data_IF_050343177854
#
_entry.id   IF_050343177854
#
_cell.length_a   1.000
_cell.length_b   1.000
_cell.length_c   1.000
_cell.angle_alpha   90.00
_cell.angle_beta   90.00
_cell.angle_gamma   90.00
#
_symmetry.space_group_name_H-M   'P 1'
#
loop_
_entity.id
_entity.type
_entity.pdbx_description
1 polymer ?
#
# COMPACT_ATOMS: atom_id res chain seq x y z
N UNK A 1 11.46 22.15 13.78
CA UNK A 1 11.32 23.46 13.20
C UNK A 1 10.33 23.53 11.96
N UNK A 2 9.22 23.66 12.50
CA UNK A 2 7.80 24.34 11.49
C UNK A 2 8.76 25.25 10.17
N UNK A 3 8.63 24.64 9.26
CA UNK A 3 8.97 25.22 7.80
C UNK A 3 8.14 26.60 7.39
N UNK A 4 8.12 27.54 7.12
CA UNK A 4 6.68 28.35 6.99
C UNK A 4 7.29 28.78 5.62
N UNK A 5 6.35 28.75 4.59
CA UNK A 5 6.39 28.88 3.06
C UNK A 5 5.33 30.39 3.09
N UNK A 6 6.24 31.58 2.49
CA UNK A 6 5.49 32.63 2.17
C UNK A 6 5.11 32.52 0.61
N UNK A 7 4.08 32.98 0.14
CA UNK A 7 3.30 32.96 -1.05
C UNK A 7 2.98 34.33 -1.09
N UNK A 8 4.13 34.81 -2.55
CA UNK A 8 3.33 36.60 -3.06
C UNK A 8 2.62 36.06 -4.20
N UNK A 9 1.37 36.39 -3.94
CA UNK A 9 0.73 36.38 -5.63
C UNK A 9 0.66 37.77 -6.31
N UNK A 10 0.27 37.51 -7.44
CA UNK A 10 0.04 38.95 -8.46
C UNK A 10 0.86 38.66 -9.46
N UNK A 11 1.57 37.98 -9.83
CA UNK A 11 2.81 37.62 -10.91
C UNK A 11 2.23 36.60 -11.72
N UNK A 12 1.74 36.80 -13.05
CA UNK A 12 1.49 35.80 -13.51
C UNK A 12 3.14 34.99 -13.88
N UNK A 13 2.86 33.55 -14.15
CA UNK A 13 3.63 32.76 -14.26
C UNK A 13 3.56 32.76 -15.47
N UNK A 14 4.86 31.72 -16.14
CA UNK A 14 5.04 31.77 -18.16
C UNK A 14 6.64 30.70 -17.43
N UNK A 15 6.62 29.95 -18.15
CA UNK A 15 7.33 28.78 -18.55
C UNK A 15 6.83 27.43 -18.63
N UNK A 16 7.56 26.19 -18.49
CA UNK A 16 7.69 25.51 -18.56
C UNK A 16 7.55 23.99 -17.21
N UNK A 17 6.70 23.30 -16.54
CA UNK A 17 6.97 22.22 -15.28
C UNK A 17 7.57 20.93 -15.72
N UNK A 18 8.14 20.05 -15.71
CA UNK A 18 7.88 18.54 -16.04
C UNK A 18 7.41 18.21 -14.30
N UNK A 19 6.35 17.90 -14.66
CA UNK A 19 5.72 16.99 -13.68
C UNK A 19 6.32 15.30 -13.53
N UNK A 20 6.59 15.42 -11.95
CA UNK A 20 6.95 13.79 -11.60
C UNK A 20 5.71 12.89 -11.08
N UNK A 21 5.99 11.79 -10.93
CA UNK A 21 4.59 10.82 -11.11
C UNK A 21 3.85 10.51 -9.57
N UNK A 22 2.75 10.78 -9.85
CA UNK A 22 1.57 10.89 -8.75
C UNK A 22 2.07 10.24 -7.38
N UNK A 23 2.35 11.31 -6.47
CA UNK A 23 2.43 11.20 -4.86
C UNK A 23 1.07 9.66 -4.29
N UNK A 24 -0.08 9.61 -5.09
CA UNK A 24 -1.28 9.18 -4.92
C UNK A 24 -1.10 7.39 -5.41
N UNK A 25 -0.43 7.48 -6.39
CA UNK A 25 -0.03 6.11 -7.32
C UNK A 25 1.03 5.23 -7.04
N UNK A 26 1.93 5.85 -6.82
CA UNK A 26 3.31 5.45 -6.68
C UNK A 26 3.43 4.41 -5.22
N UNK A 27 2.93 4.53 -3.90
CA UNK A 27 2.97 3.59 -3.20
C UNK A 27 2.05 2.32 -3.58
N UNK A 28 0.51 2.55 -3.85
CA UNK A 28 -0.22 1.38 -4.43
C UNK A 28 0.42 0.43 -5.79
N UNK A 29 1.32 1.29 -6.61
CA UNK A 29 1.84 0.54 -7.49
C UNK A 29 3.02 -0.20 -6.87
N UNK A 30 3.55 0.28 -6.11
CA UNK A 30 4.78 -0.60 -5.17
C UNK A 30 4.29 -1.86 -4.32
N UNK A 31 3.19 -1.07 -3.81
CA UNK A 31 2.30 -2.67 -3.54
C UNK A 31 2.06 -3.57 -4.42
N UNK A 32 1.64 -3.22 -5.23
CA UNK A 32 1.10 -4.16 -6.44
C UNK A 32 2.36 -5.31 -6.38
N UNK A 33 3.88 -5.01 -6.98
CA UNK A 33 4.72 -5.74 -6.76
C UNK A 33 5.16 -6.92 -5.86
N UNK A 34 4.20 -7.28 -5.09
CA UNK A 34 3.97 -8.12 -4.32
C UNK A 34 2.96 -9.38 -4.68
N UNK A 35 2.28 -8.77 -6.39
CA UNK A 35 1.78 -9.83 -6.61
C UNK A 35 2.43 -10.50 -7.73
N UNK A 36 3.56 -10.01 -8.01
CA UNK A 36 4.54 -10.28 -9.54
C UNK A 36 5.65 -11.43 -8.63
N UNK A 37 5.62 -12.37 -9.15
CA UNK A 37 7.01 -13.86 -8.78
C UNK A 37 8.12 -12.76 -9.54
N UNK A 38 8.21 -11.72 -10.64
CA UNK A 38 8.87 -11.11 -11.63
C UNK A 38 9.68 -9.85 -11.13
N UNK A 39 10.60 -9.17 -11.56
CA UNK A 39 10.94 -7.68 -10.71
C UNK A 39 10.11 -6.77 -11.68
N UNK A 40 9.41 -6.02 -10.79
CA UNK A 40 8.31 -4.90 -11.25
C UNK A 40 9.62 -3.61 -11.14
N UNK A 41 9.48 -2.95 -12.14
CA UNK A 41 9.98 -1.33 -12.35
C UNK A 41 9.01 -0.49 -12.16
N UNK A 42 9.83 0.53 -12.02
CA UNK A 42 8.52 1.59 -12.06
C UNK A 42 9.44 2.55 -12.30
N UNK A 43 8.96 3.82 -13.46
CA UNK A 43 9.62 4.64 -13.59
C UNK A 43 8.80 6.25 -13.45
N UNK A 44 9.51 7.54 -13.31
CA UNK A 44 9.37 8.38 -12.80
C UNK A 44 8.68 8.26 -11.37
N UNK A 45 9.51 8.08 -10.60
CA UNK A 45 9.37 7.58 -9.19
C UNK A 45 9.79 9.41 -8.28
N UNK A 46 8.57 9.99 -7.63
CA UNK A 46 8.69 11.12 -7.06
C UNK A 46 9.72 10.63 -5.58
N UNK A 47 10.55 11.87 -5.48
CA UNK A 47 11.36 12.01 -4.58
C UNK A 47 10.31 12.16 -3.38
N UNK A 48 9.60 11.30 -2.26
CA UNK A 48 8.63 11.65 -1.77
C UNK A 48 8.64 10.42 -0.35
N UNK A 49 8.81 10.75 1.26
CA UNK A 49 8.67 10.23 2.00
C UNK A 49 7.69 8.87 2.15
N UNK A 50 6.59 9.11 0.84
CA UNK A 50 5.90 7.38 1.14
C UNK A 50 7.05 6.42 0.09
N UNK A 51 7.35 6.92 -0.65
CA UNK A 51 8.56 5.81 -0.90
C UNK A 51 9.05 5.47 -0.42
N UNK A 52 9.62 6.20 0.56
CA UNK A 52 10.59 5.33 1.42
C UNK A 52 10.22 3.95 2.61
N UNK A 53 9.17 5.26 3.26
CA UNK A 53 8.23 4.41 4.10
C UNK A 53 7.49 2.89 3.26
N UNK A 54 7.34 2.60 1.53
CA UNK A 54 6.53 1.63 1.50
C UNK A 54 7.64 0.81 1.00
N UNK A 55 9.27 1.26 0.79
CA UNK A 55 10.32 0.91 0.31
C UNK A 55 10.72 -0.21 1.25
N UNK A 56 10.79 0.57 2.74
CA UNK A 56 11.31 -0.34 3.87
C UNK A 56 10.21 -1.63 4.16
N UNK A 57 8.76 -1.32 4.26
CA UNK A 57 7.47 -2.25 4.40
C UNK A 57 7.88 -3.43 3.09
N UNK A 58 7.71 -2.97 2.02
CA UNK A 58 8.72 -4.10 1.04
C UNK A 58 9.62 -5.22 1.58
N UNK A 59 10.65 -4.53 2.20
CA UNK A 59 12.28 -4.97 2.40
C UNK A 59 11.51 -5.68 4.03
N UNK A 60 10.59 -5.92 4.78
CA UNK A 60 10.54 -6.22 5.99
C UNK A 60 9.79 -7.30 5.06
N UNK A 61 9.07 -7.30 4.18
CA UNK A 61 7.95 -8.57 3.91
C UNK A 61 9.10 -9.53 2.34
N UNK A 62 10.58 -9.38 2.34
CA UNK A 62 11.28 -9.86 1.60
C UNK A 62 11.58 -9.68 -0.08
N UNK A 63 11.34 -8.29 -0.11
CA UNK A 63 11.09 -7.90 -1.66
C UNK A 63 12.48 -6.82 -1.32
N UNK A 64 13.18 -7.17 -2.71
CA UNK A 64 14.61 -6.06 -2.50
C UNK A 64 14.33 -5.20 -3.53
N UNK A 65 14.46 -4.12 -2.78
CA UNK A 65 14.30 -2.71 -3.56
C UNK A 65 15.02 -1.56 -3.69
N UNK A 66 15.43 -1.56 -4.91
CA UNK A 66 16.36 -1.06 -5.61
C UNK A 66 15.97 0.86 -6.17
N UNK A 67 16.51 1.88 -5.68
CA UNK A 67 15.78 3.10 -5.99
C UNK A 67 16.94 3.81 -6.13
N UNK A 68 16.72 3.87 -7.57
CA UNK A 68 17.79 5.11 -8.23
C UNK A 68 16.81 6.30 -8.25
N UNK A 69 17.38 7.22 -7.41
CA UNK A 69 16.56 8.51 -7.16
C UNK A 69 17.50 9.53 -8.16
N UNK A 70 18.41 9.24 -9.02
CA UNK A 70 18.44 10.56 -9.79
C UNK A 70 17.78 10.66 -10.87
N UNK A 71 17.62 8.95 -11.63
CA UNK A 71 16.88 8.65 -12.44
C UNK A 71 15.40 8.22 -12.10
N UNK A 72 15.24 8.44 -11.36
CA UNK A 72 13.54 8.16 -10.86
C UNK A 72 13.40 6.64 -10.93
N UNK A 73 13.89 5.72 -10.93
CA UNK A 73 13.69 4.48 -11.00
C UNK A 73 13.94 3.77 -10.09
N UNK A 74 13.04 2.86 -9.96
CA UNK A 74 12.53 2.15 -8.65
C UNK A 74 12.42 0.70 -9.05
N UNK A 75 13.22 -0.31 -8.86
CA UNK A 75 13.48 -1.82 -9.45
C UNK A 75 12.86 -2.54 -7.90
N UNK A 76 11.68 -3.70 -8.24
CA UNK A 76 11.17 -4.30 -6.71
C UNK A 76 11.37 -5.64 -7.47
N UNK A 77 12.50 -6.44 -6.44
CA UNK A 77 12.72 -8.12 -6.80
C UNK A 77 12.03 -9.23 -5.97
N UNK A 78 10.62 -9.40 -5.82
CA UNK A 78 10.12 -10.16 -4.67
C UNK A 78 11.53 -11.51 -4.27
N UNK A 79 11.29 -11.68 -3.25
CA UNK A 79 12.14 -12.84 -3.01
C UNK A 79 11.25 -13.83 -2.15
N UNK A 80 11.68 -14.13 -0.96
CA UNK A 80 10.71 -15.20 -0.08
C UNK A 80 9.62 -14.02 0.77
N UNK A 81 8.34 -14.08 0.35
CA UNK A 81 7.85 -13.47 0.89
C UNK A 81 7.42 -13.76 2.19
N UNK A 82 6.85 -13.14 3.62
CA UNK A 82 7.45 -13.17 4.30
C UNK A 82 6.46 -12.40 5.51
N UNK A 83 5.61 -12.91 6.95
CA UNK A 83 5.45 -11.89 7.67
C UNK A 83 7.00 -11.10 8.19
N UNK A 84 6.76 -9.99 8.61
CA UNK A 84 7.67 -9.27 9.32
C UNK A 84 8.29 -10.08 10.60
N UNK A 85 9.11 -10.42 11.53
CA UNK A 85 8.92 -11.01 12.94
C UNK A 85 9.03 -9.47 14.27
N UNK A 86 9.45 -8.66 13.49
CA UNK A 86 9.62 -7.34 14.11
C UNK A 86 8.27 -6.63 14.25
N UNK A 87 7.99 -6.83 14.83
CA UNK A 87 6.47 -5.87 15.34
C UNK A 87 6.85 -4.39 15.78
N UNK A 88 7.84 -4.06 16.38
CA UNK A 88 7.94 -2.86 16.88
C UNK A 88 8.22 -1.64 15.35
N UNK A 89 9.41 -1.82 14.89
CA UNK A 89 9.52 -1.52 13.55
C UNK A 89 8.23 -1.14 11.95
N UNK A 90 7.69 -2.23 12.62
CA UNK A 90 6.47 -2.41 11.49
C UNK A 90 5.37 -1.34 12.10
N UNK A 91 5.33 -1.25 13.48
CA UNK A 91 4.38 -0.35 14.15
C UNK A 91 4.57 1.06 13.88
N UNK A 92 5.83 1.48 13.95
CA UNK A 92 6.16 2.94 13.42
C UNK A 92 6.34 3.34 12.21
N UNK A 93 6.37 1.98 11.28
CA UNK A 93 6.13 2.92 9.71
C UNK A 93 4.79 2.76 9.41
N UNK A 94 4.13 1.98 10.00
CA UNK A 94 2.80 1.78 9.99
C UNK A 94 1.87 2.67 10.24
N UNK A 95 2.56 3.42 11.78
CA UNK A 95 2.21 4.77 12.74
C UNK A 95 2.00 6.09 11.81
N UNK A 96 2.86 6.04 10.57
CA UNK A 96 3.09 6.96 9.87
C UNK A 96 2.52 7.20 8.54
N UNK A 97 1.98 6.00 8.00
CA UNK A 97 1.70 5.43 6.65
C UNK A 97 -0.34 4.65 6.73
N UNK A 98 -1.52 4.96 6.04
CA UNK A 98 -2.48 4.21 5.99
C UNK A 98 -2.41 3.18 4.69
N UNK A 99 -0.99 2.82 3.92
CA UNK A 99 -0.30 1.82 3.06
C UNK A 99 -0.58 0.74 3.41
N UNK A 100 0.19 0.47 4.64
CA UNK A 100 0.05 -1.22 5.29
C UNK A 100 -1.25 -2.11 4.91
N UNK A 101 -2.44 -1.25 5.14
CA UNK A 101 -3.70 -1.94 4.83
C UNK A 101 -3.85 -2.85 3.39
N UNK A 102 -2.93 -1.91 2.44
CA UNK A 102 -2.85 -2.92 1.31
C UNK A 102 -2.28 -3.92 0.54
N UNK A 103 -1.43 -3.89 1.84
CA UNK A 103 -0.53 -5.00 2.36
C UNK A 103 -1.51 -6.54 1.53
N UNK A 104 -2.57 -6.46 2.54
CA UNK A 104 -3.21 -7.34 3.11
C UNK A 104 -3.67 -8.06 1.81
N UNK A 105 -4.41 -7.39 0.78
CA UNK A 105 -4.54 -8.05 -0.94
C UNK A 105 -3.47 -9.02 -1.19
N UNK A 106 -2.23 -8.65 -1.25
CA UNK A 106 -1.08 -9.15 -2.03
C UNK A 106 -0.62 -10.30 -0.98
N UNK A 107 -1.03 -9.97 0.24
CA UNK A 107 -0.17 -11.13 1.12
C UNK A 107 -0.72 -12.17 1.29
N UNK A 108 -2.44 -12.00 1.38
CA UNK A 108 -3.22 -13.05 1.24
C UNK A 108 -3.19 -14.15 0.21
N UNK A 109 -2.99 -13.61 -0.86
CA UNK A 109 -2.18 -14.53 -2.34
C UNK A 109 -1.26 -15.21 -2.07
N UNK A 110 0.07 -14.38 -1.33
CA UNK A 110 1.38 -15.17 -1.32
C UNK A 110 1.37 -15.88 -0.34
N UNK A 111 0.79 -15.57 1.08
CA UNK A 111 0.93 -16.71 2.28
C UNK A 111 0.01 -17.34 2.49
N UNK A 112 -1.61 -16.35 2.11
CA UNK A 112 -2.90 -16.97 3.20
C UNK A 112 -3.37 -16.44 4.43
N UNK A 113 -2.59 -15.16 4.26
CA UNK A 113 -2.28 -14.73 5.56
C UNK A 113 -1.56 -13.44 5.76
N UNK A 114 -1.87 -12.30 6.63
CA UNK A 114 -1.68 -11.11 6.70
C UNK A 114 -1.47 -10.32 7.63
N UNK A 115 -0.67 -9.68 8.54
CA UNK A 115 -0.79 -8.84 9.63
C UNK A 115 -0.92 -7.08 9.53
N UNK A 116 -1.81 -6.42 9.94
CA UNK A 116 -2.17 -5.66 9.63
C UNK A 116 -1.96 -4.60 11.36
N UNK A 117 -0.94 -4.01 11.50
CA UNK A 117 -0.61 -3.15 12.84
C UNK A 117 -1.61 -2.46 12.36
N UNK A 118 -1.44 -1.55 13.96
CA UNK A 118 -2.84 -0.14 14.23
C UNK A 118 -1.95 0.64 13.93
N UNK A 119 -2.85 0.80 12.87
CA UNK A 119 -2.61 2.22 11.84
C UNK A 119 -2.88 3.55 12.04
N UNK A 120 -1.77 4.61 12.13
CA UNK A 120 -1.09 5.88 12.19
C UNK A 120 -2.69 6.77 11.60
N UNK A 121 -2.90 7.64 12.66
CA UNK A 121 -4.16 8.83 12.21
C UNK A 121 -3.65 9.82 11.36
N UNK A 122 -4.43 10.39 9.80
CA UNK A 122 -3.99 11.39 9.26
C UNK A 122 -4.90 12.39 10.11
N UNK A 123 -4.19 13.61 10.31
CA UNK A 123 -4.31 14.90 11.11
C UNK A 123 -5.80 15.13 10.33
N UNK A 124 -6.35 14.82 9.14
CA UNK A 124 -7.42 15.38 8.63
C UNK A 124 -8.64 14.84 9.14
N UNK A 125 -8.70 13.84 9.86
CA UNK A 125 -9.79 13.20 10.11
C UNK A 125 -10.10 12.28 10.48
N UNK A 126 -10.95 10.84 11.03
CA UNK A 126 -11.32 9.60 10.94
C UNK A 126 -11.33 9.16 9.75
N UNK A 127 -10.67 8.33 9.52
CA UNK A 127 -10.50 7.02 8.01
C UNK A 127 -10.60 5.63 8.16
N UNK A 128 -11.69 5.30 8.57
CA UNK A 128 -11.69 3.64 9.01
C UNK A 128 -11.21 2.70 7.64
N UNK A 129 -11.22 1.81 8.18
CA UNK A 129 -10.37 0.58 7.13
C UNK A 129 -11.34 -0.48 7.05
N UNK A 130 -12.70 -0.33 7.44
CA UNK A 130 -13.45 -1.21 7.39
C UNK A 130 -14.23 -1.23 6.38
N UNK A 131 -14.28 -0.77 4.96
CA UNK A 131 -14.57 -0.79 3.45
C UNK A 131 -13.07 -1.47 3.05
N UNK A 132 -12.09 -1.73 3.31
CA UNK A 132 -11.00 -2.31 3.63
C UNK A 132 -10.94 -3.79 3.77
N UNK A 133 -11.52 -4.16 4.93
CA UNK A 133 -11.67 -5.06 5.46
C UNK A 133 -12.77 -5.86 5.13
N UNK A 134 -13.92 -5.02 4.83
CA UNK A 134 -15.07 -6.04 4.21
C UNK A 134 -14.67 -6.79 3.06
N UNK A 135 -14.38 -5.69 1.97
CA UNK A 135 -13.86 -6.19 0.53
C UNK A 135 -12.75 -7.58 0.28
N UNK A 136 -11.69 -7.42 1.81
CA UNK A 136 -10.89 -8.54 1.95
C UNK A 136 -11.45 -9.79 2.96
N UNK A 137 -12.92 -9.84 3.38
CA UNK A 137 -14.02 -10.68 3.70
C UNK A 137 -14.23 -11.05 2.58
N UNK A 138 -15.26 -10.48 1.91
CA UNK A 138 -15.78 -10.54 0.55
C UNK A 138 -15.46 -11.61 0.02
N UNK A 139 -13.57 -11.52 -0.06
CA UNK A 139 -12.38 -12.56 -1.11
C UNK A 139 -12.08 -13.82 0.11
N UNK A 140 -13.00 -14.04 1.20
CA UNK A 140 -12.66 -14.96 1.81
C UNK A 140 -11.82 -15.12 3.42
N UNK A 141 -11.68 -13.72 3.29
CA UNK A 141 -10.22 -13.59 4.26
C UNK A 141 -11.49 -13.50 5.88
N UNK A 142 -10.58 -13.97 6.85
CA UNK A 142 -11.37 -14.03 8.12
C UNK A 142 -10.18 -13.26 8.78
N UNK A 143 -10.88 -12.53 9.82
CA UNK A 143 -9.92 -11.30 10.59
C UNK A 143 -10.18 -12.17 11.86
N UNK A 144 -9.13 -11.53 12.81
CA UNK A 144 -9.10 -11.84 13.89
C UNK A 144 -8.34 -10.58 14.98
N UNK A 145 -8.79 -10.19 15.68
CA UNK A 145 -8.36 -8.83 16.54
C UNK A 145 -6.90 -9.57 17.34
N UNK A 146 -6.03 -8.91 17.50
CA UNK A 146 -4.97 -8.61 18.29
C UNK A 146 -4.63 -7.34 19.53
N UNK A 147 -3.66 -7.80 19.78
CA UNK A 147 -3.37 -6.67 20.97
C UNK A 147 -2.46 -5.76 20.03
N UNK A 148 -1.74 -5.73 18.81
CA UNK A 148 -0.92 -5.08 18.17
C UNK A 148 -1.52 -4.74 17.27
N UNK A 149 -2.67 -5.04 16.75
CA UNK A 149 -3.59 -4.75 15.16
C UNK A 149 -4.38 -5.81 15.00
N UNK A 150 -4.51 -6.31 13.32
CA UNK A 150 -5.15 -7.46 12.59
C UNK A 150 -4.56 -8.39 12.33
N UNK A 151 -5.32 -9.83 12.69
CA UNK A 151 -4.43 -10.40 11.50
C UNK A 151 -5.71 -11.08 10.59
N UNK A 152 -5.11 -11.19 9.43
CA UNK A 152 -6.26 -11.73 8.24
C UNK A 152 -5.86 -13.00 8.20
N UNK A 153 -6.61 -14.29 7.67
CA UNK A 153 -6.39 -15.49 7.17
C UNK A 153 -7.36 -15.62 6.08
N UNK A 154 -6.78 -16.60 5.03
CA UNK A 154 -7.81 -16.73 4.17
C UNK A 154 -7.25 -18.25 3.26
N UNK A 155 -7.99 -19.39 2.58
CA UNK A 155 -7.60 -20.24 1.92
C UNK A 155 -7.42 -19.51 0.50
N UNK A 156 -6.26 -20.58 0.49
CA UNK A 156 -5.52 -20.30 -1.51
C UNK A 156 -5.88 -21.08 -2.35
N UNK A 157 -6.70 -20.30 -3.53
CA UNK A 157 -6.50 -19.30 -4.16
C UNK A 157 -7.74 -18.26 -3.78
N UNK A 158 -7.81 -17.06 -3.82
CA UNK A 158 -8.75 -16.07 -2.50
C UNK A 158 -10.03 -16.11 -4.27
N UNK A 159 -11.05 -16.03 -3.41
CA UNK A 159 -12.29 -16.19 -3.91
C UNK A 159 -12.96 -15.06 -4.80
N UNK A 160 -13.10 -15.02 -6.30
CA UNK A 160 -13.44 -13.85 -6.70
C UNK A 160 -15.14 -13.42 -6.64
N UNK A 161 -15.16 -12.25 -6.07
CA UNK A 161 -16.82 -12.45 -5.96
C UNK A 161 -17.41 -10.88 -6.39
N UNK A 162 -18.64 -10.26 -7.19
CA UNK A 162 -18.94 -8.87 -7.03
C UNK A 162 -18.66 -8.06 -5.55
N UNK A 163 -18.17 -7.25 -5.80
CA UNK A 163 -18.22 -5.85 -4.64
C UNK A 163 -18.94 -4.91 -4.97
N UNK A 164 -20.27 -4.78 -4.00
CA UNK A 164 -20.29 -3.46 -3.49
C UNK A 164 -19.96 -2.13 -2.53
N UNK A 165 -19.66 -1.17 -2.86
CA UNK A 165 -18.86 0.01 -2.10
C UNK A 165 -20.60 0.60 -1.72
N UNK A 166 -20.55 0.82 0.15
CA UNK A 166 -21.79 1.72 0.16
C UNK A 166 -21.60 3.22 0.15
N UNK A 167 -20.11 3.39 -0.30
CA UNK A 167 -19.47 4.72 -0.21
C UNK A 167 -19.00 4.54 -1.41
N UNK A 168 -18.24 5.67 -2.17
CA UNK A 168 -17.86 5.76 -3.00
C UNK A 168 -16.17 6.00 -2.26
N UNK A 169 -15.27 4.78 -2.50
CA UNK A 169 -14.01 4.90 -1.29
C UNK A 169 -12.86 4.72 -2.88
N UNK A 170 -12.01 5.84 -2.39
CA UNK A 170 -10.47 5.14 -3.34
C UNK A 170 -10.04 4.09 -3.03
N UNK A 171 -9.85 3.98 -1.85
CA UNK A 171 -8.87 2.82 -0.80
C UNK A 171 -9.32 1.62 -1.35
N UNK A 172 -10.62 1.42 -0.79
CA UNK A 172 -11.18 0.14 -0.62
C UNK A 172 -11.76 0.16 -2.57
N UNK A 173 -11.53 0.81 -3.21
CA UNK A 173 -11.50 0.41 -4.35
C UNK A 173 -10.14 -0.23 -4.87
N UNK A 174 -8.98 0.25 -4.72
CA UNK A 174 -7.59 0.15 -4.65
C UNK A 174 -7.23 -1.47 -4.13
N UNK A 175 -7.64 -1.69 -2.99
CA UNK A 175 -7.56 -2.76 -2.07
C UNK A 175 -8.69 -3.90 -2.76
N UNK A 176 -9.62 -3.89 -3.49
CA UNK A 176 -10.53 -4.89 -4.46
C UNK A 176 -9.61 -4.93 -5.83
N UNK A 177 -9.44 -3.92 -6.56
CA UNK A 177 -8.27 -4.42 -7.37
C UNK A 177 -7.34 -4.92 -7.04
N UNK A 178 -6.55 -4.99 -5.98
CA UNK A 178 -5.45 -5.48 -5.30
C UNK A 178 -5.77 -7.37 -5.15
N UNK A 179 -6.46 -7.18 -4.45
CA UNK A 179 -7.72 -8.79 -4.20
C UNK A 179 -7.76 -9.60 -5.33
N UNK A 180 -8.59 -8.93 -6.21
CA UNK A 180 -9.12 -9.21 -7.48
C UNK A 180 -8.16 -9.92 -8.56
N UNK A 181 -6.85 -9.37 -8.60
CA UNK A 181 -6.36 -9.56 -9.78
C UNK A 181 -5.53 -10.87 -9.90
N UNK A 182 -5.74 -12.03 -8.91
CA UNK A 182 -5.39 -13.02 -8.55
C UNK A 182 -6.22 -14.28 -7.98
N UNK A 183 -7.28 -13.49 -7.71
CA UNK A 183 -8.74 -14.65 -7.45
C UNK A 183 -9.17 -15.42 -8.39
N UNK A 184 -9.56 -16.43 -8.12
CA UNK A 184 -9.95 -17.30 -8.66
C UNK A 184 -11.60 -16.60 -9.13
N UNK A 185 -12.41 -16.42 -10.32
CA UNK A 185 -12.94 -15.88 -10.71
C UNK A 185 -13.73 -14.78 -11.37
N UNK A 186 -14.62 -14.11 -10.84
CA UNK A 186 -15.17 -13.01 -12.05
C UNK A 186 -15.69 -12.02 -10.72
N UNK A 187 -14.95 -10.75 -10.86
CA UNK A 187 -15.42 -9.80 -9.65
C UNK A 187 -16.15 -8.41 -10.33
#
# INVERSE_FOLDING_TARGET
MVSKIRVLGGTPLRGEVTVRGAKNLVPKAMVAALLSAEQSKLRNVPLIRDVDVVSDLLRMHGVTVDYDQEAGVLAMTPGSINLPEDSVEMDTLAGSSRIPILFAGPLLHSLGEAFIPDLGGCHIGSRPVNFHLRVLEDFGARRIQEAAGMHLIAEKPLKAKPVHLPYPSVGATEQTLLAAVRAEGIT
#
